data_IF_299756456142
#
_entry.id   IF_299756456142
#
_cell.length_a   1.000
_cell.length_b   1.000
_cell.length_c   1.000
_cell.angle_alpha   90.00
_cell.angle_beta   90.00
_cell.angle_gamma   90.00
#
_symmetry.space_group_name_H-M   'P 1'
#
loop_
_entity.id
_entity.type
_entity.pdbx_description
1 polymer ?
#
# COMPACT_ATOMS: atom_id res chain seq x y z
N UNK A 1 -4.66 -17.23 3.61
CA UNK A 1 -3.51 -16.66 3.66
C UNK A 1 -3.46 -16.60 5.61
N UNK A 2 -2.52 -16.97 6.27
CA UNK A 2 -2.72 -17.32 7.60
C UNK A 2 -2.63 -15.93 8.53
N UNK A 3 -3.87 -15.41 9.02
CA UNK A 3 -3.69 -14.21 10.08
C UNK A 3 -2.03 -14.34 10.91
N UNK A 4 -1.76 -15.41 10.89
CA UNK A 4 -0.68 -16.34 12.02
C UNK A 4 0.68 -15.65 12.16
N UNK A 5 0.78 -15.17 10.44
CA UNK A 5 2.67 -14.92 10.26
C UNK A 5 2.46 -13.29 10.79
N UNK A 6 2.10 -12.93 10.61
CA UNK A 6 2.41 -11.29 11.30
C UNK A 6 2.39 -10.91 13.22
N UNK A 7 1.79 -12.15 13.58
CA UNK A 7 1.96 -11.68 14.88
C UNK A 7 3.22 -12.19 15.91
N UNK A 8 4.06 -12.71 15.27
CA UNK A 8 5.45 -13.14 15.80
C UNK A 8 6.92 -11.94 15.69
N UNK A 9 5.95 -11.02 15.07
CA UNK A 9 6.73 -9.29 15.13
C UNK A 9 6.40 -8.81 16.39
N UNK A 10 6.05 -8.94 16.62
CA UNK A 10 5.49 -8.33 18.45
C UNK A 10 6.83 -8.08 18.75
N UNK A 11 7.87 -9.32 18.76
CA UNK A 11 9.20 -8.95 19.35
C UNK A 11 10.36 -8.25 18.82
N UNK A 12 10.17 -7.63 17.66
CA UNK A 12 10.68 -6.26 17.46
C UNK A 12 10.97 -5.30 17.49
N UNK A 13 9.39 -4.61 17.55
CA UNK A 13 9.18 -3.62 17.90
C UNK A 13 8.79 -3.05 19.56
N UNK A 14 9.57 -3.40 20.36
CA UNK A 14 9.59 -3.21 21.89
C UNK A 14 10.21 -1.82 22.37
N UNK A 15 10.90 -0.81 21.12
CA UNK A 15 11.43 0.16 21.81
C UNK A 15 10.33 1.37 20.61
N UNK A 16 9.46 1.34 19.96
CA UNK A 16 9.28 1.93 19.10
C UNK A 16 9.86 2.59 17.75
N UNK A 17 11.27 1.80 17.93
CA UNK A 17 11.78 2.41 16.63
C UNK A 17 11.28 1.62 15.44
N UNK A 18 11.91 2.31 14.13
CA UNK A 18 11.39 1.46 12.72
C UNK A 18 12.50 0.58 12.49
N UNK A 19 12.05 -0.65 11.79
CA UNK A 19 13.26 -1.50 11.37
C UNK A 19 12.75 -2.15 10.06
N UNK A 20 13.26 -2.59 9.58
CA UNK A 20 13.82 -3.35 8.52
C UNK A 20 14.44 -4.53 8.46
N UNK A 21 13.56 -5.95 7.38
CA UNK A 21 14.64 -6.58 7.22
C UNK A 21 14.00 -7.21 5.74
N UNK A 22 15.42 -7.23 4.66
CA UNK A 22 15.43 -7.89 3.77
C UNK A 22 15.97 -9.36 3.00
N UNK A 23 14.88 -9.96 2.30
CA UNK A 23 15.57 -11.84 2.32
C UNK A 23 15.30 -11.70 0.62
N UNK A 24 16.20 -12.06 -0.18
CA UNK A 24 16.51 -12.64 -1.32
C UNK A 24 15.58 -13.98 -1.11
N UNK A 25 14.29 -14.32 -2.04
CA UNK A 25 13.51 -15.65 -2.05
C UNK A 25 14.40 -16.23 -3.22
N UNK A 26 14.32 -17.88 -3.54
CA UNK A 26 14.52 -18.88 -4.27
C UNK A 26 14.37 -18.57 -5.73
N UNK A 27 12.96 -17.60 -5.86
CA UNK A 27 12.21 -17.33 -7.16
C UNK A 27 13.07 -15.80 -8.08
N UNK A 28 14.01 -15.67 -7.14
CA UNK A 28 14.87 -14.13 -6.87
C UNK A 28 14.02 -13.19 -6.87
N UNK A 29 12.59 -13.17 -6.37
CA UNK A 29 11.78 -12.35 -6.05
C UNK A 29 12.99 -11.96 -3.94
N UNK A 30 12.02 -10.32 -3.44
CA UNK A 30 12.63 -10.29 -2.67
C UNK A 30 11.73 -9.98 -1.49
N UNK A 31 11.73 -10.58 -0.28
CA UNK A 31 10.86 -10.61 1.04
C UNK A 31 11.63 -9.04 1.56
N UNK A 32 10.61 -7.76 1.87
CA UNK A 32 10.83 -7.32 2.91
C UNK A 32 10.26 -7.02 3.73
N UNK A 33 10.29 -7.27 5.06
CA UNK A 33 9.63 -6.70 6.29
C UNK A 33 9.61 -5.11 6.65
N UNK A 34 8.89 -4.19 7.27
CA UNK A 34 8.88 -3.38 7.83
C UNK A 34 8.02 -3.11 8.68
N UNK A 35 8.80 -2.69 9.64
CA UNK A 35 7.98 -2.07 11.09
C UNK A 35 8.37 -0.93 11.60
N UNK A 36 7.31 0.07 12.61
CA UNK A 36 7.76 1.00 12.78
C UNK A 36 6.43 1.88 13.02
N UNK A 37 7.20 3.53 13.74
CA UNK A 37 5.74 4.51 14.07
C UNK A 37 5.69 5.54 12.49
N UNK A 38 5.44 4.58 11.24
CA UNK A 38 5.36 5.64 10.03
C UNK A 38 4.30 6.29 9.67
N UNK A 39 4.59 7.90 9.39
CA UNK A 39 3.15 8.62 9.08
C UNK A 39 2.15 8.05 8.19
N UNK A 40 0.71 8.61 8.27
CA UNK A 40 0.12 7.92 7.02
C UNK A 40 0.24 7.75 6.11
N UNK A 41 0.99 8.41 5.25
CA UNK A 41 1.50 8.64 3.68
C UNK A 41 2.21 7.58 3.46
N UNK A 42 3.24 6.95 4.39
CA UNK A 42 4.53 6.01 4.40
C UNK A 42 4.44 5.31 3.23
N UNK A 43 2.89 4.41 3.00
CA UNK A 43 3.01 3.42 2.07
C UNK A 43 2.67 4.29 0.27
N UNK A 44 2.30 5.16 0.50
CA UNK A 44 2.15 5.85 -0.67
C UNK A 44 3.39 6.83 -1.03
N UNK A 45 4.07 6.88 -0.31
CA UNK A 45 5.66 7.45 -0.04
C UNK A 45 6.69 6.32 -0.36
N UNK A 46 6.71 5.42 0.34
CA UNK A 46 7.15 4.16 0.10
C UNK A 46 7.34 3.59 -1.85
N UNK A 47 6.08 3.07 -1.79
CA UNK A 47 5.29 2.66 -3.12
C UNK A 47 5.76 3.42 -4.61
N UNK A 48 5.98 4.63 -4.32
CA UNK A 48 6.18 5.95 -4.81
C UNK A 48 7.93 5.78 -5.49
N UNK A 49 8.60 5.73 -4.59
CA UNK A 49 10.11 5.52 -4.37
C UNK A 49 10.84 4.04 -5.21
N UNK A 50 9.25 3.27 -4.77
CA UNK A 50 9.85 2.11 -5.51
C UNK A 50 9.61 1.94 -6.87
N UNK A 51 8.43 2.50 -7.61
CA UNK A 51 8.17 2.39 -8.80
C UNK A 51 9.21 3.34 -10.00
N UNK A 52 9.60 4.53 -8.71
CA UNK A 52 10.95 5.07 -9.72
C UNK A 52 12.10 4.41 -10.16
N UNK A 53 12.48 3.40 -8.75
CA UNK A 53 13.58 2.38 -8.38
C UNK A 53 13.01 1.23 -9.99
N UNK A 54 12.23 1.33 -10.78
CA UNK A 54 12.24 0.18 -11.15
C UNK A 54 11.55 -1.28 -10.48
N UNK A 55 10.98 -1.00 -9.73
CA UNK A 55 10.89 -2.24 -8.11
C UNK A 55 9.35 -2.37 -8.20
N UNK A 56 8.75 -3.61 -9.04
CA UNK A 56 7.35 -4.16 -8.79
C UNK A 56 6.82 -4.28 -7.45
N UNK A 57 5.86 -3.91 -7.26
CA UNK A 57 5.35 -5.03 -5.99
C UNK A 57 3.84 -6.04 -6.29
N UNK A 58 4.77 -7.05 -6.42
CA UNK A 58 3.89 -8.23 -6.42
C UNK A 58 2.91 -8.81 -5.68
N UNK A 59 2.91 -8.63 -4.17
CA UNK A 59 2.58 -8.91 -2.93
C UNK A 59 3.19 -8.24 -1.68
N UNK A 60 1.45 -7.37 -1.20
CA UNK A 60 1.96 -7.01 0.07
C UNK A 60 0.86 -7.15 1.27
N UNK A 61 1.05 -7.47 2.35
CA UNK A 61 0.20 -7.63 2.97
C UNK A 61 0.62 -6.31 4.09
N UNK A 62 0.05 -4.96 4.70
CA UNK A 62 0.40 -4.35 6.04
C UNK A 62 -0.21 -3.60 6.73
N UNK A 63 -0.37 -3.75 7.98
CA UNK A 63 -1.38 -3.40 8.88
C UNK A 63 -0.64 -2.45 9.93
N UNK A 64 -2.00 -1.25 10.49
CA UNK A 64 -1.43 -0.66 11.58
C UNK A 64 -2.44 -1.40 12.96
N UNK A 65 -1.36 -1.48 13.67
CA UNK A 65 -1.91 -2.13 15.17
C UNK A 65 -1.33 -1.15 15.94
N UNK A 66 -2.47 -0.23 16.55
CA UNK A 66 -2.18 0.42 17.99
C UNK A 66 -1.24 1.52 17.10
N UNK A 67 -0.09 2.37 17.64
CA UNK A 67 0.95 2.78 17.10
C UNK A 67 2.11 2.77 16.13
N UNK A 68 1.39 1.53 15.45
CA UNK A 68 2.96 0.83 14.79
C UNK A 68 2.06 0.45 13.42
N UNK A 69 3.37 0.23 12.51
CA UNK A 69 2.50 -0.46 11.27
C UNK A 69 3.69 -2.03 11.29
N UNK A 70 3.19 -2.82 10.86
CA UNK A 70 3.73 -3.80 10.54
C UNK A 70 3.37 -4.72 8.80
N UNK A 71 4.67 -4.52 8.02
CA UNK A 71 4.15 -4.95 6.51
C UNK A 71 5.24 -6.08 5.93
N UNK A 72 4.86 -5.99 5.12
CA UNK A 72 5.80 -8.00 4.51
C UNK A 72 5.14 -7.34 3.04
N UNK A 73 6.27 -7.20 2.10
CA UNK A 73 6.25 -6.65 0.25
C UNK A 73 7.02 -8.03 -0.17
N UNK A 74 5.93 -8.54 -1.04
CA UNK A 74 7.13 -9.04 -2.17
C UNK A 74 7.81 -8.41 -3.31
N UNK A 75 8.89 -7.95 -3.66
CA UNK A 75 9.12 -7.44 -4.38
C UNK A 75 10.15 -7.70 -5.59
N UNK A 76 9.85 -7.40 -7.04
CA UNK A 76 10.59 -7.82 -8.03
C UNK A 76 11.05 -6.51 -8.74
N UNK A 77 12.49 -7.08 -9.08
CA UNK A 77 13.66 -6.37 -9.57
C UNK A 77 13.14 -6.13 -10.71
N UNK A 78 12.61 -4.94 -11.52
CA UNK A 78 12.99 -4.88 -12.39
C UNK A 78 14.21 -4.20 -13.37
N UNK A 79 14.19 -4.73 -14.76
CA UNK A 79 15.59 -4.04 -15.46
C UNK A 79 16.09 -2.77 -15.27
N UNK A 80 17.24 -2.24 -14.55
CA UNK A 80 17.98 -1.35 -13.93
C UNK A 80 17.38 -0.91 -12.44
N UNK A 81 16.57 -1.56 -12.02
CA UNK A 81 16.64 -1.62 -10.44
C UNK A 81 17.94 -2.07 -9.78
N UNK A 82 17.92 -0.90 -8.45
CA UNK A 82 19.40 -1.07 -7.85
C UNK A 82 19.25 -2.97 -7.14
N UNK A 83 20.26 -2.79 -6.56
CA UNK A 83 20.51 -3.76 -5.80
C UNK A 83 19.61 -3.87 -4.24
N UNK A 84 18.45 -4.89 -4.35
CA UNK A 84 17.53 -4.36 -2.69
C UNK A 84 17.88 -4.72 -1.81
N UNK A 85 18.60 -5.47 -1.84
CA UNK A 85 19.29 -5.95 -0.34
C UNK A 85 20.70 -4.67 0.09
N UNK A 86 20.48 -3.73 -0.77
CA UNK A 86 21.46 -2.46 -0.14
C UNK A 86 20.51 -1.45 0.04
N UNK A 87 19.13 -1.53 -0.25
CA UNK A 87 18.15 -0.17 -0.13
C UNK A 87 17.95 0.21 1.58
N UNK A 88 17.67 1.65 1.43
CA UNK A 88 16.90 2.16 2.77
C UNK A 88 15.93 1.91 2.42
N UNK A 89 15.21 0.81 3.57
CA UNK A 89 13.46 1.06 3.44
C UNK A 89 13.25 1.78 4.09
N UNK A 90 13.75 2.30 5.58
CA UNK A 90 13.21 3.64 6.21
C UNK A 90 13.75 4.62 5.85
N UNK A 91 14.70 4.76 5.23
CA UNK A 91 14.52 6.07 5.05
C UNK A 91 13.56 6.21 3.64
N UNK A 92 13.30 5.63 3.23
CA UNK A 92 12.48 5.48 1.94
C UNK A 92 11.05 5.89 2.26
N UNK A 93 10.60 4.88 3.94
CA UNK A 93 9.08 5.27 3.89
C UNK A 93 9.44 6.56 4.92
N UNK A 94 9.99 7.17 5.21
CA UNK A 94 10.33 8.36 5.90
C UNK A 94 10.24 9.68 4.69
N UNK A 95 11.46 9.47 3.94
CA UNK A 95 11.65 10.64 3.14
C UNK A 95 11.01 11.22 2.49
N UNK A 96 10.24 12.27 2.35
CA UNK A 96 9.88 12.86 0.66
C UNK A 96 8.40 13.04 0.93
N UNK A 97 7.64 13.74 0.04
CA UNK A 97 6.05 13.85 -0.33
C UNK A 97 5.59 12.91 -0.55
N UNK A 98 4.72 12.37 -0.53
CA UNK A 98 3.78 11.25 -1.40
C UNK A 98 3.95 11.88 -2.87
N UNK A 99 4.40 11.19 -3.80
CA UNK A 99 4.27 11.22 -5.03
C UNK A 99 2.97 12.05 -5.93
N UNK A 100 3.28 13.10 -6.23
CA UNK A 100 1.36 13.46 -7.17
C UNK A 100 0.88 12.08 -7.74
N UNK A 101 -0.33 12.13 -7.80
CA UNK A 101 -1.24 11.60 -8.16
C UNK A 101 -1.53 11.66 -9.90
N UNK A 102 -0.54 10.49 -9.66
CA UNK A 102 -0.65 10.27 -11.55
C UNK A 102 -2.08 9.33 -11.52
N UNK A 103 -2.34 9.21 -13.37
CA UNK A 103 -3.47 8.47 -13.66
C UNK A 103 -3.02 6.94 -13.49
N UNK A 104 -4.15 6.35 -13.10
CA UNK A 104 -4.54 4.92 -13.45
C UNK A 104 -5.76 4.90 -13.81
N UNK A 105 -5.81 3.15 -13.78
CA UNK A 105 -7.02 2.55 -14.27
C UNK A 105 -7.41 1.52 -13.89
N UNK A 106 -8.54 1.52 -13.52
CA UNK A 106 -9.56 -0.05 -12.71
C UNK A 106 -10.32 -0.55 -13.86
N UNK A 107 -10.23 -2.02 -13.72
CA UNK A 107 -10.37 -3.05 -14.63
C UNK A 107 -12.86 -3.02 -13.93
N UNK A 108 -12.80 -3.08 -12.64
CA UNK A 108 -13.71 -2.95 -11.51
C UNK A 108 -13.19 -2.01 -10.03
N UNK A 109 -14.34 -1.80 -8.97
CA UNK A 109 -14.25 -1.71 -7.73
C UNK A 109 -15.33 -1.70 -7.21
N UNK A 110 -15.26 -2.22 -5.90
CA UNK A 110 -16.04 -1.82 -4.81
C UNK A 110 -15.60 -1.06 -3.96
N UNK A 111 -16.29 0.08 -3.47
CA UNK A 111 -16.54 0.84 -2.30
C UNK A 111 -17.37 0.91 -1.44
N UNK A 112 -17.41 0.02 0.04
CA UNK A 112 -18.09 -0.43 1.12
C UNK A 112 -17.78 0.39 2.45
N UNK A 113 -18.51 0.80 3.21
CA UNK A 113 -18.67 1.33 4.58
C UNK A 113 -18.26 -0.26 5.22
N UNK A 114 -17.59 -0.05 5.76
CA UNK A 114 -16.59 -1.38 7.06
C UNK A 114 -17.19 -0.73 8.72
N UNK A 115 -17.51 -1.69 9.16
CA UNK A 115 -17.40 -1.57 10.82
C UNK A 115 -15.90 -1.77 10.86
N UNK A 116 -15.06 -2.24 10.47
CA UNK A 116 -13.90 -2.81 11.07
C UNK A 116 -13.40 -1.25 10.98
N UNK A 117 -11.96 -1.44 12.53
CA UNK A 117 -11.35 -0.80 12.73
C UNK A 117 -12.24 1.18 13.19
N UNK A 118 -13.32 0.23 13.66
CA UNK A 118 -13.75 1.46 14.04
C UNK A 118 -14.48 2.90 13.17
N UNK A 119 -14.77 1.59 11.70
CA UNK A 119 -15.11 2.81 10.69
C UNK A 119 -14.79 3.24 9.65
N UNK A 120 -14.32 2.57 9.07
CA UNK A 120 -13.47 2.38 7.51
C UNK A 120 -14.22 2.23 5.98
N UNK A 121 -13.75 2.96 5.03
CA UNK A 121 -14.03 2.61 3.72
C UNK A 121 -13.08 1.38 3.04
N UNK A 122 -13.98 0.31 3.13
CA UNK A 122 -13.16 -0.97 2.14
C UNK A 122 -13.52 -0.45 0.83
N UNK A 123 -12.17 -0.92 0.09
CA UNK A 123 -11.98 -0.64 -1.08
C UNK A 123 -11.59 -1.87 -1.43
N UNK A 124 -12.03 -2.48 -2.42
CA UNK A 124 -11.21 -3.83 -3.36
C UNK A 124 -11.68 -3.20 -5.03
N UNK A 125 -10.42 -3.75 -5.61
CA UNK A 125 -10.47 -3.55 -7.07
C UNK A 125 -9.86 -4.43 -7.56
N UNK A 126 -10.14 -4.26 -8.94
CA UNK A 126 -9.33 -5.31 -9.98
C UNK A 126 -8.56 -4.34 -10.96
N UNK A 127 -7.45 -4.31 -11.54
CA UNK A 127 -6.79 -3.63 -12.51
C UNK A 127 -5.38 -4.55 -13.11
N UNK A 128 -5.50 -3.99 -14.12
CA UNK A 128 -4.43 -4.55 -15.43
C UNK A 128 -3.07 -4.00 -14.27
N UNK A 129 -1.76 -5.13 -13.63
CA UNK A 129 -1.25 -4.26 -13.10
C UNK A 129 0.23 -3.66 -13.97
N UNK A 130 0.27 -2.41 -13.22
CA UNK A 130 1.32 -1.50 -13.76
C UNK A 130 2.22 -1.42 -13.04
N UNK A 131 3.60 -0.98 -13.21
CA UNK A 131 4.55 -0.26 -12.33
C UNK A 131 4.07 1.14 -12.19
N UNK A 132 3.61 1.14 -10.60
CA UNK A 132 3.38 2.76 -10.15
C UNK A 132 1.94 2.51 -9.97
N UNK A 133 0.80 1.74 -10.19
CA UNK A 133 -0.72 1.41 -9.98
C UNK A 133 -0.89 1.63 -8.91
N UNK A 134 -0.16 1.29 -7.49
CA UNK A 134 -0.43 1.63 -6.51
C UNK A 134 0.15 3.04 -5.49
N UNK A 135 1.56 3.60 -6.18
CA UNK A 135 1.48 4.64 -5.74
C UNK A 135 0.45 5.83 -6.61
N UNK A 136 0.23 5.68 -7.22
CA UNK A 136 -0.47 6.44 -7.98
C UNK A 136 -2.34 6.65 -7.38
N UNK A 137 -2.66 5.61 -7.27
CA UNK A 137 -4.01 5.09 -6.21
C UNK A 137 -4.13 5.94 -4.84
N UNK A 138 -2.91 5.13 -4.17
CA UNK A 138 -2.53 5.59 -2.47
C UNK A 138 -2.36 7.17 -2.98
N UNK A 139 -1.62 7.79 -3.21
CA UNK A 139 -1.63 9.31 -3.52
C UNK A 139 -2.94 10.04 -3.84
N UNK A 140 -3.39 9.72 -4.95
CA UNK A 140 -5.05 9.82 -5.24
C UNK A 140 -6.14 10.29 -4.23
N UNK A 141 -5.59 8.71 -3.15
CA UNK A 141 -6.91 8.59 -1.80
C UNK A 141 -5.53 9.58 -0.96
N UNK A 142 -5.00 9.46 -0.83
CA UNK A 142 -4.32 10.84 0.18
C UNK A 142 -4.74 12.34 0.04
N UNK A 143 -5.00 12.78 -1.16
CA UNK A 143 -5.32 13.95 -1.67
C UNK A 143 -6.82 14.19 -0.97
N UNK A 144 -7.60 13.17 -1.04
CA UNK A 144 -9.04 13.03 -0.03
C UNK A 144 -8.93 13.09 1.47
N UNK A 145 -8.24 12.76 1.99
CA UNK A 145 -7.28 12.26 3.39
C UNK A 145 -7.82 11.23 3.98
N UNK A 146 -7.55 10.36 2.92
CA UNK A 146 -7.65 8.65 3.09
C UNK A 146 -6.41 8.08 3.20
N UNK A 147 -6.23 7.37 4.50
CA UNK A 147 -5.18 6.54 4.74
C UNK A 147 -5.52 5.17 4.54
N UNK A 148 -4.72 4.07 4.14
CA UNK A 148 -5.35 2.82 4.64
C UNK A 148 -4.40 2.53 5.84
N UNK A 149 -5.51 1.60 6.55
CA UNK A 149 -5.09 1.08 8.07
C UNK A 149 -4.60 -0.15 7.99
N UNK A 150 -4.93 -1.33 6.72
CA UNK A 150 -5.12 -2.23 6.20
C UNK A 150 -4.73 -2.22 5.17
N UNK A 151 -3.96 -2.92 3.95
CA UNK A 151 -4.32 -3.27 2.89
C UNK A 151 -3.64 -4.98 2.50
N UNK A 152 -4.61 -5.24 1.37
CA UNK A 152 -3.69 -6.52 0.70
C UNK A 152 -3.49 -6.29 -0.63
N UNK A 153 -2.07 -6.75 -1.12
CA UNK A 153 -1.78 -6.57 -2.85
C UNK A 153 -1.86 -7.55 -3.43
N UNK A 154 -2.06 -7.67 -4.22
CA UNK A 154 -2.08 -9.47 -4.80
C UNK A 154 -2.17 -9.10 -6.30
N UNK A 155 -0.80 -9.78 -6.62
CA UNK A 155 -1.03 -9.55 -8.66
C UNK A 155 -1.14 -11.34 -8.83
N UNK A 156 -1.42 -11.55 -9.98
CA UNK A 156 -1.79 -13.08 -10.32
C UNK A 156 -2.11 -12.63 -11.83
N UNK A 157 -0.94 -13.13 -12.81
CA UNK A 157 -1.46 -13.25 -14.24
C UNK A 157 -1.48 -11.63 -14.75
N UNK A 158 -0.61 -10.77 -13.86
CA UNK A 158 -0.25 -9.44 -15.05
C UNK A 158 -1.68 -8.87 -14.29
N UNK A 159 -2.59 -8.96 -13.54
CA UNK A 159 -3.30 -8.16 -12.77
C UNK A 159 -3.49 -8.34 -11.52
N UNK A 160 -4.04 -6.88 -10.75
CA UNK A 160 -3.81 -6.43 -9.51
C UNK A 160 -5.35 -6.82 -9.00
N UNK A 161 -5.30 -7.51 -7.88
CA UNK A 161 -6.63 -7.48 -6.94
C UNK A 161 -6.18 -6.89 -5.56
N UNK A 162 -6.88 -5.84 -5.39
CA UNK A 162 -6.35 -5.44 -3.93
C UNK A 162 -7.44 -4.91 -3.05
N UNK A 163 -7.40 -5.14 -1.67
CA UNK A 163 -8.21 -4.49 -0.78
C UNK A 163 -7.58 -3.74 0.11
N UNK A 164 -8.21 -2.74 0.58
CA UNK A 164 -7.81 -1.58 1.44
C UNK A 164 -8.83 -0.96 2.16
N UNK A 165 -8.17 -1.21 3.66
CA UNK A 165 -9.17 -0.50 4.46
C UNK A 165 -8.90 1.05 4.88
N UNK A 166 -9.59 2.16 4.41
CA UNK A 166 -9.52 3.16 4.48
C UNK A 166 -10.24 4.01 5.46
N UNK A 167 -9.30 5.14 6.15
CA UNK A 167 -9.70 6.03 7.39
C UNK A 167 -9.00 7.55 6.94
N UNK A 168 -9.46 8.41 7.67
CA UNK A 168 -8.89 9.30 7.65
C UNK A 168 -8.01 9.46 8.55
N UNK A 169 -7.01 10.42 8.08
CA UNK A 169 -5.45 10.45 8.78
C UNK A 169 -5.30 10.49 10.57
N UNK A 170 -6.68 11.08 10.81
CA UNK A 170 -6.50 11.35 12.49
C UNK A 170 -7.78 10.26 12.86
N UNK A 171 -7.95 9.43 11.94
CA UNK A 171 -8.34 8.00 12.33
C UNK A 171 -10.49 8.18 12.30
N UNK A 172 -11.05 7.07 12.64
CA UNK A 172 -12.84 7.87 12.42
C UNK A 172 -12.91 7.49 10.77
N UNK A 173 -14.27 7.32 10.96
CA UNK A 173 -14.80 7.47 9.17
C UNK A 173 -15.32 8.70 8.56
N UNK A 174 -14.76 8.14 7.18
CA UNK A 174 -14.98 9.29 6.12
C UNK A 174 -15.89 9.79 6.21
N UNK A 175 -16.02 11.17 5.45
CA UNK A 175 -17.34 12.07 5.61
C UNK A 175 -18.29 11.40 4.30
N UNK A 176 -19.39 11.64 4.37
CA UNK A 176 -20.15 11.74 3.45
C UNK A 176 -19.75 12.26 1.74
N UNK A 177 -18.87 13.67 2.24
CA UNK A 177 -18.51 14.17 1.04
C UNK A 177 -17.19 13.70 0.69
N UNK A 178 -16.94 13.36 1.57
CA UNK A 178 -14.85 12.26 1.17
C UNK A 178 -15.56 11.14 0.18
N UNK A 179 -16.43 10.32 0.77
CA UNK A 179 -16.70 9.29 -0.06
C UNK A 179 -17.68 9.30 -1.32
N UNK A 180 -18.20 10.39 -1.49
CA UNK A 180 -18.38 11.15 -2.87
C UNK A 180 -17.11 11.22 -3.38
N UNK A 181 -16.50 12.10 -2.93
CA UNK A 181 -15.22 12.64 -3.47
C UNK A 181 -14.39 10.93 -4.19
N UNK A 182 -14.41 10.53 -3.09
CA UNK A 182 -14.14 8.81 -3.83
C UNK A 182 -14.43 8.46 -4.68
N UNK A 183 -15.29 8.19 -5.36
CA UNK A 183 -16.23 7.22 -6.29
C UNK A 183 -16.19 8.69 -7.10
N UNK A 184 -16.02 9.77 -7.57
CA UNK A 184 -15.85 10.57 -8.59
C UNK A 184 -14.58 9.75 -8.70
N UNK A 185 -13.36 9.95 -8.08
CA UNK A 185 -12.00 9.66 -8.73
C UNK A 185 -12.07 8.58 -9.34
N UNK A 186 -12.78 7.43 -8.39
CA UNK A 186 -12.53 6.14 -8.73
C UNK A 186 -13.34 5.32 -10.31
N UNK A 187 -14.39 6.36 -10.07
CA UNK A 187 -15.34 6.26 -11.45
C UNK A 187 -14.84 6.89 -12.86
N UNK A 188 -14.01 7.64 -12.60
CA UNK A 188 -12.94 8.56 -13.45
C UNK A 188 -11.91 7.28 -14.07
N UNK A 189 -11.37 6.74 -13.15
CA UNK A 189 -10.77 5.90 -13.12
C UNK A 189 -11.27 4.77 -14.16
N UNK A 190 -12.42 3.84 -13.94
CA UNK A 190 -12.52 2.96 -15.10
C UNK A 190 -12.56 2.84 -16.42
N UNK A 191 -11.75 2.09 -16.79
CA UNK A 191 -11.26 1.71 -18.22
C UNK A 191 -12.76 1.60 -18.77
N UNK A 192 -13.47 2.36 -20.30
CA UNK A 192 -14.28 2.09 -20.65
C UNK A 192 -14.54 0.96 -21.60
N UNK A 193 -15.63 -0.12 -21.20
CA UNK A 193 -15.90 -0.93 -22.39
C UNK A 193 -15.72 -0.49 -23.88
N UNK A 194 -14.52 -1.38 -24.51
CA UNK A 194 -14.38 -1.53 -25.53
C UNK A 194 -15.80 -1.75 -26.30
#
# INVERSE_FOLDING_TARGET
MDRASLSDDAAFTRRGEAWSEVTRLADGAFRVRLGGPFPAAWLSILSSHLAERNVSIDHTHARHTEEIWIAEFHLIALPSAPDLLSVDYIELAESGIAGSAGSFELDSYRLLESRDYGGTLMLTLEARDSLGLLSSLLSSLAELDLYPLELHIETRNGRAYDSLWLARAGGGPPSPRTIASTLDVLDGALTKPS
#
